data_IF_125439219211
#
_entry.id   IF_125439219211
#
_cell.length_a   1.000
_cell.length_b   1.000
_cell.length_c   1.000
_cell.angle_alpha   90.00
_cell.angle_beta   90.00
_cell.angle_gamma   90.00
#
_symmetry.space_group_name_H-M   'P 1'
#
loop_
_entity.id
_entity.type
_entity.pdbx_description
1 polymer ?
#
# COMPACT_ATOMS: atom_id res chain seq x y z
N UNK A 1 -0.58 -12.79 0.85
CA UNK A 1 0.60 -12.11 1.13
C UNK A 1 1.05 -11.48 -0.66
N UNK A 2 0.69 -10.05 -0.18
CA UNK A 2 1.74 -9.25 -1.80
C UNK A 2 3.43 -10.24 -1.74
N UNK A 3 3.41 -10.43 -2.66
CA UNK A 3 5.15 -11.27 -3.05
C UNK A 3 5.92 -10.20 -3.26
N UNK A 4 6.11 -8.89 -2.75
CA UNK A 4 6.76 -7.71 -3.09
C UNK A 4 7.45 -7.80 -1.80
N UNK A 5 7.59 -8.26 -0.77
CA UNK A 5 8.89 -8.18 0.35
C UNK A 5 9.39 -8.74 0.82
N UNK A 6 9.77 -9.80 -0.08
CA UNK A 6 10.97 -11.04 -0.26
C UNK A 6 11.99 -10.92 -1.29
N UNK A 7 13.23 -10.60 -1.52
CA UNK A 7 14.04 -11.05 -2.05
C UNK A 7 14.49 -12.59 -2.03
N UNK A 8 14.62 -13.22 -3.26
CA UNK A 8 14.98 -14.62 -3.02
C UNK A 8 16.39 -15.03 -3.90
N UNK A 9 17.42 -15.39 -3.42
CA UNK A 9 18.31 -15.93 -3.44
C UNK A 9 18.49 -17.20 -4.21
N UNK A 10 18.38 -17.33 -5.59
CA UNK A 10 18.18 -18.39 -6.14
C UNK A 10 19.23 -19.29 -5.81
N UNK A 11 19.24 -20.68 -4.95
CA UNK A 11 20.35 -21.50 -5.49
C UNK A 11 19.69 -22.75 -6.26
N UNK A 12 19.04 -23.65 -5.52
CA UNK A 12 18.57 -24.63 -6.41
C UNK A 12 17.49 -24.34 -7.03
N UNK A 13 16.82 -23.30 -7.33
CA UNK A 13 15.58 -23.12 -7.98
C UNK A 13 14.00 -23.73 -7.84
N UNK A 14 14.32 -24.73 -6.55
CA UNK A 14 13.43 -25.48 -6.04
C UNK A 14 12.08 -25.03 -5.65
N UNK A 15 12.17 -24.23 -4.75
CA UNK A 15 11.44 -23.31 -4.17
C UNK A 15 10.72 -22.02 -4.22
N UNK A 16 11.21 -21.84 -5.32
CA UNK A 16 11.37 -20.35 -6.02
C UNK A 16 10.15 -20.36 -7.29
N UNK A 17 9.03 -19.49 -7.40
CA UNK A 17 8.08 -19.85 -8.66
C UNK A 17 8.81 -18.60 -9.78
N UNK A 18 8.75 -18.94 -10.92
CA UNK A 18 9.51 -18.33 -12.06
C UNK A 18 9.02 -17.08 -11.90
N UNK A 19 7.43 -17.05 -12.10
CA UNK A 19 7.02 -15.76 -12.28
C UNK A 19 6.88 -14.84 -11.01
N UNK A 20 6.29 -15.11 -10.34
CA UNK A 20 5.89 -14.66 -8.98
C UNK A 20 7.04 -14.34 -7.97
N UNK A 21 8.18 -14.98 -7.76
CA UNK A 21 9.25 -14.71 -6.99
C UNK A 21 10.24 -13.65 -7.11
N UNK A 22 11.00 -12.41 -6.46
CA UNK A 22 11.28 -11.96 -7.11
C UNK A 22 12.91 -12.54 -6.86
N UNK A 23 13.32 -13.15 -8.06
CA UNK A 23 14.56 -14.13 -7.78
C UNK A 23 15.23 -13.64 -9.11
N UNK A 24 15.32 -12.76 -9.97
CA UNK A 24 16.03 -12.76 -10.74
C UNK A 24 16.57 -11.05 -10.48
N UNK A 25 17.96 -11.02 -9.79
CA UNK A 25 18.38 -9.68 -9.39
C UNK A 25 17.31 -8.81 -8.43
N UNK A 26 16.73 -9.39 -7.66
CA UNK A 26 15.82 -9.11 -6.44
C UNK A 26 14.66 -8.32 -7.54
N UNK A 27 14.09 -8.69 -8.62
CA UNK A 27 12.93 -8.56 -9.57
C UNK A 27 12.58 -9.46 -9.75
N UNK A 28 11.30 -9.52 -10.07
CA UNK A 28 9.99 -10.70 -10.20
C UNK A 28 10.01 -10.70 -11.65
N UNK A 29 9.86 -11.61 -12.65
CA UNK A 29 9.21 -11.64 -14.25
C UNK A 29 8.19 -11.33 -14.25
N UNK A 30 7.14 -10.96 -13.86
CA UNK A 30 5.66 -10.95 -14.19
C UNK A 30 5.51 -9.25 -13.92
N UNK A 31 6.69 -8.72 -13.05
CA UNK A 31 5.69 -7.20 -12.30
C UNK A 31 7.29 -6.42 -13.31
N UNK A 32 8.49 -7.14 -12.88
CA UNK A 32 9.25 -5.83 -13.65
C UNK A 32 9.90 -6.17 -14.60
N UNK A 33 9.92 -7.22 -15.30
CA UNK A 33 10.73 -7.45 -16.38
C UNK A 33 9.99 -7.48 -17.42
N UNK A 34 8.88 -8.45 -17.71
CA UNK A 34 8.10 -9.25 -18.79
C UNK A 34 6.40 -9.39 -18.20
N UNK A 35 5.62 -8.33 -17.82
CA UNK A 35 4.48 -8.25 -17.28
C UNK A 35 3.56 -8.51 -18.85
N UNK A 36 3.84 -8.51 -20.03
CA UNK A 36 3.29 -8.82 -21.70
C UNK A 36 3.35 -10.27 -21.52
N UNK A 37 4.06 -10.44 -21.00
CA UNK A 37 4.90 -11.54 -21.69
C UNK A 37 4.16 -12.97 -20.69
N UNK A 38 4.01 -12.31 -19.75
CA UNK A 38 3.46 -13.48 -18.45
C UNK A 38 1.89 -13.30 -19.02
N UNK A 39 1.19 -12.51 -19.72
CA UNK A 39 -0.07 -13.02 -19.71
C UNK A 39 -0.13 -14.14 -20.64
N UNK A 40 0.60 -13.93 -21.52
CA UNK A 40 0.63 -15.50 -22.48
C UNK A 40 1.25 -16.70 -22.25
N UNK A 41 1.87 -16.55 -20.79
CA UNK A 41 2.28 -17.85 -19.96
C UNK A 41 1.41 -18.59 -19.20
N UNK A 42 0.96 -19.81 -20.26
CA UNK A 42 -0.24 -20.89 -19.22
C UNK A 42 0.35 -21.67 -18.12
N UNK A 43 1.33 -21.85 -17.72
CA UNK A 43 2.07 -22.49 -16.98
C UNK A 43 2.84 -21.45 -16.29
N UNK A 44 2.08 -21.15 -14.78
CA UNK A 44 2.32 -20.08 -14.32
C UNK A 44 3.16 -20.67 -12.83
N UNK A 45 2.86 -21.98 -12.76
CA UNK A 45 3.40 -22.20 -10.71
C UNK A 45 4.09 -22.68 -11.13
N UNK A 46 5.03 -22.92 -12.33
CA UNK A 46 6.52 -23.73 -12.38
C UNK A 46 7.30 -23.03 -11.61
N UNK A 47 8.71 -23.72 -10.74
CA UNK A 47 9.74 -23.54 -10.22
C UNK A 47 10.43 -22.59 -11.17
N UNK A 48 11.71 -22.25 -10.63
CA UNK A 48 12.37 -21.42 -11.70
C UNK A 48 13.59 -22.81 -12.18
N UNK A 49 13.46 -23.82 -11.15
CA UNK A 49 14.15 -24.88 -11.81
C UNK A 49 13.91 -25.71 -12.77
N UNK A 50 12.45 -26.22 -12.62
CA UNK A 50 11.59 -26.71 -14.11
C UNK A 50 11.36 -25.72 -15.32
N UNK A 51 11.54 -24.22 -15.03
CA UNK A 51 11.75 -23.56 -16.02
C UNK A 51 12.81 -23.08 -16.95
N UNK A 52 13.66 -23.14 -16.03
CA UNK A 52 15.10 -23.08 -16.56
C UNK A 52 15.83 -24.16 -17.62
N UNK A 53 15.21 -25.65 -17.18
CA UNK A 53 15.96 -27.02 -17.14
C UNK A 53 14.89 -26.82 -18.58
N UNK A 54 15.81 -27.26 -19.77
CA UNK A 54 15.42 -27.14 -21.14
C UNK A 54 14.95 -25.76 -21.69
N UNK A 55 14.89 -24.86 -21.26
CA UNK A 55 14.22 -23.44 -21.33
C UNK A 55 12.79 -24.08 -21.40
N UNK A 56 12.07 -24.89 -20.57
CA UNK A 56 10.79 -24.99 -21.04
C UNK A 56 9.67 -23.74 -20.58
N UNK A 57 10.29 -22.46 -20.37
CA UNK A 57 9.50 -21.40 -19.34
C UNK A 57 9.24 -20.68 -21.25
N UNK A 58 9.77 -20.93 -22.59
CA UNK A 58 9.42 -20.53 -23.68
C UNK A 58 8.39 -21.10 -24.05
N UNK A 59 8.54 -22.96 -24.00
CA UNK A 59 7.54 -23.67 -24.36
C UNK A 59 5.94 -23.14 -23.17
N UNK A 60 6.13 -22.56 -22.67
CA UNK A 60 4.69 -21.96 -21.58
C UNK A 60 4.35 -21.25 -22.37
N UNK A 61 4.46 -20.23 -23.55
CA UNK A 61 4.12 -19.00 -24.21
C UNK A 61 2.69 -19.34 -25.13
N UNK A 62 2.28 -18.65 -25.23
CA UNK A 62 0.95 -18.69 -26.59
C UNK A 62 1.69 -17.38 -27.54
N UNK A 63 1.02 -17.68 -28.66
CA UNK A 63 1.53 -16.82 -29.96
C UNK A 63 1.56 -15.27 -29.22
N UNK A 64 2.32 -14.61 -29.21
CA UNK A 64 2.79 -13.52 -29.44
C UNK A 64 2.16 -12.63 -30.41
N UNK A 65 2.00 -11.43 -30.57
CA UNK A 65 1.14 -10.86 -31.79
C UNK A 65 1.97 -9.03 -31.70
N UNK A 66 2.48 -9.22 -30.43
CA UNK A 66 3.20 -7.49 -30.48
C UNK A 66 4.46 -7.45 -30.26
N UNK A 67 5.22 -6.07 -30.50
CA UNK A 67 6.80 -5.84 -30.50
C UNK A 67 6.50 -5.90 -28.93
N UNK A 68 6.28 -5.35 -28.40
CA UNK A 68 6.54 -5.21 -27.12
C UNK A 68 6.61 -6.53 -26.12
N UNK A 69 5.88 -7.75 -26.54
CA UNK A 69 6.05 -9.49 -26.00
C UNK A 69 7.33 -9.85 -26.56
N UNK A 70 7.42 -9.42 -27.73
CA UNK A 70 9.19 -9.70 -28.65
C UNK A 70 10.11 -8.84 -28.04
N UNK A 71 10.12 -7.46 -27.49
CA UNK A 71 11.05 -7.09 -26.58
C UNK A 71 11.36 -7.54 -25.50
N UNK A 72 10.25 -7.86 -24.50
CA UNK A 72 10.58 -8.31 -23.29
C UNK A 72 10.85 -9.87 -23.33
N UNK A 73 10.88 -10.50 -23.96
CA UNK A 73 11.03 -11.90 -24.75
C UNK A 73 12.90 -12.04 -24.74
N UNK A 74 13.22 -10.60 -25.33
CA UNK A 74 14.21 -10.96 -25.84
C UNK A 74 15.16 -10.41 -24.21
N UNK A 75 14.56 -9.53 -23.93
CA UNK A 75 15.17 -8.58 -22.52
C UNK A 75 15.48 -9.75 -21.53
N UNK A 76 13.81 -10.58 -21.17
CA UNK A 76 14.24 -11.79 -20.39
C UNK A 76 15.13 -13.10 -20.63
N UNK A 77 14.75 -13.32 -22.23
CA UNK A 77 15.98 -14.25 -22.18
C UNK A 77 17.44 -13.86 -22.40
N UNK A 78 17.96 -12.78 -22.35
CA UNK A 78 19.18 -12.12 -22.23
C UNK A 78 19.60 -12.21 -20.40
N UNK A 79 19.15 -11.80 -19.64
CA UNK A 79 18.99 -12.44 -18.36
C UNK A 79 19.31 -13.80 -17.75
N UNK A 80 18.61 -14.02 -18.45
CA UNK A 80 18.09 -15.79 -18.41
C UNK A 80 19.11 -16.36 -18.50
N UNK A 81 20.05 -16.33 -19.42
CA UNK A 81 21.42 -16.92 -19.83
C UNK A 81 22.74 -16.55 -18.79
N UNK A 82 23.16 -15.68 -18.22
CA UNK A 82 23.68 -15.26 -16.69
C UNK A 82 22.87 -16.42 -15.17
N UNK A 83 22.58 -16.30 -15.24
CA UNK A 83 21.69 -17.53 -14.30
C UNK A 83 22.05 -19.01 -14.07
N UNK A 84 23.27 -19.14 -13.19
CA UNK A 84 23.24 -20.64 -13.21
C UNK A 84 23.03 -20.50 -11.68
N UNK A 85 22.24 -21.96 -11.72
CA UNK A 85 21.35 -22.47 -10.75
C UNK A 85 22.81 -23.83 -9.94
N UNK A 86 22.84 -23.33 -8.44
CA UNK A 86 23.71 -23.99 -7.93
C UNK A 86 22.59 -25.38 -6.75
N UNK A 87 23.51 -26.14 -5.90
CA UNK A 87 22.78 -27.32 -5.18
C UNK A 87 22.30 -26.88 -4.20
N UNK A 88 22.53 -25.46 -3.51
CA UNK A 88 22.26 -25.11 -2.25
C UNK A 88 21.12 -24.85 -2.31
N UNK A 89 20.09 -24.70 -1.07
CA UNK A 89 18.60 -24.52 -1.10
C UNK A 89 18.52 -22.65 -0.96
N UNK A 90 17.66 -22.46 -1.62
CA UNK A 90 17.38 -20.71 -2.22
C UNK A 90 17.27 -20.25 -0.74
N UNK A 91 17.79 -19.17 -0.66
CA UNK A 91 17.61 -17.98 0.61
C UNK A 91 17.03 -16.87 -0.04
N UNK A 92 16.01 -16.96 1.32
CA UNK A 92 14.68 -16.10 1.66
C UNK A 92 15.17 -15.04 2.38
N UNK A 93 15.52 -13.68 1.63
CA UNK A 93 15.86 -12.33 2.55
C UNK A 93 14.56 -11.51 2.65
N UNK A 94 14.25 -10.72 3.84
CA UNK A 94 13.12 -10.21 4.03
C UNK A 94 13.50 -8.77 3.79
N UNK A 95 13.37 -7.63 2.78
CA UNK A 95 13.50 -6.62 2.20
C UNK A 95 14.00 -5.42 3.42
N UNK A 96 12.81 -5.52 4.43
CA UNK A 96 12.35 -4.42 5.12
C UNK A 96 13.19 -4.66 6.53
N UNK A 97 14.41 -5.42 7.03
CA UNK A 97 14.88 -5.73 7.88
C UNK A 97 16.55 -5.48 7.67
N UNK A 98 17.11 -4.63 8.58
CA UNK A 98 18.56 -5.17 7.62
C UNK A 98 19.41 -6.43 8.01
N UNK A 99 18.55 -7.38 8.75
CA UNK A 99 19.03 -8.61 9.16
C UNK A 99 18.75 -9.52 7.82
N UNK A 100 17.37 -9.22 7.43
CA UNK A 100 16.87 -10.22 6.21
C UNK A 100 16.08 -10.78 7.11
N UNK A 101 15.79 -11.35 8.39
CA UNK A 101 15.01 -11.71 8.91
C UNK A 101 13.57 -11.58 8.99
N UNK A 102 12.54 -12.06 8.36
CA UNK A 102 10.74 -12.17 8.83
C UNK A 102 10.67 -12.59 9.96
N UNK A 103 10.19 -11.32 10.92
CA UNK A 103 9.02 -11.63 12.38
C UNK A 103 7.75 -11.11 11.75
N UNK A 104 6.71 -11.54 12.70
CA UNK A 104 5.61 -11.02 12.88
C UNK A 104 5.35 -9.57 13.11
N UNK A 105 6.49 -9.00 13.80
CA UNK A 105 6.44 -7.77 14.19
C UNK A 105 6.59 -6.54 12.98
N UNK A 106 7.91 -6.82 11.64
CA UNK A 106 8.11 -6.47 10.61
C UNK A 106 6.94 -6.72 9.82
N UNK A 107 6.08 -7.69 9.73
CA UNK A 107 5.36 -8.03 8.33
C UNK A 107 4.33 -7.31 9.10
N UNK A 108 3.92 -6.89 10.52
CA UNK A 108 2.97 -6.01 10.88
C UNK A 108 2.71 -4.67 10.56
N UNK A 109 4.29 -3.88 10.78
CA UNK A 109 4.87 -3.03 10.47
C UNK A 109 4.64 -2.10 8.79
N UNK A 110 5.03 -3.24 7.92
CA UNK A 110 4.87 -2.92 6.45
C UNK A 110 3.28 -2.82 6.30
N UNK A 111 2.31 -3.49 6.73
CA UNK A 111 0.84 -3.23 6.75
C UNK A 111 0.27 -1.97 7.38
N UNK A 112 1.28 -1.15 8.18
CA UNK A 112 1.34 0.48 8.01
C UNK A 112 2.31 1.66 7.27
N UNK A 113 3.24 1.24 6.38
CA UNK A 113 3.92 1.63 5.31
C UNK A 113 3.02 2.57 4.57
N UNK A 114 3.07 3.74 4.91
CA UNK A 114 2.27 4.50 3.77
C UNK A 114 1.02 5.15 4.22
N UNK A 115 0.45 3.90 5.27
CA UNK A 115 -0.43 4.62 6.47
C UNK A 115 -0.28 5.35 7.47
N UNK A 116 1.14 5.51 8.03
CA UNK A 116 1.80 6.95 8.65
C UNK A 116 1.03 8.20 8.01
N UNK A 117 0.15 8.38 8.91
CA UNK A 117 -0.34 10.25 9.05
C UNK A 117 0.25 10.70 9.86
N UNK A 118 1.52 11.55 10.10
CA UNK A 118 2.47 12.40 10.62
C UNK A 118 2.15 13.02 12.07
N UNK A 119 0.36 12.87 12.26
CA UNK A 119 -0.38 12.92 13.08
C UNK A 119 -0.02 12.87 14.63
N UNK A 120 0.36 13.80 15.45
CA UNK A 120 0.77 13.75 17.06
C UNK A 120 -0.35 13.43 17.74
N UNK A 121 -0.72 12.79 18.10
CA UNK A 121 -1.71 12.06 18.95
C UNK A 121 -1.67 12.83 20.18
N UNK A 122 -0.90 13.57 20.46
CA UNK A 122 -0.52 14.14 22.05
C UNK A 122 -1.26 15.43 21.68
N UNK A 123 -1.61 15.98 20.50
CA UNK A 123 -2.31 17.44 20.32
C UNK A 123 -3.63 17.31 20.45
N UNK A 124 -4.10 15.78 20.52
CA UNK A 124 -5.56 15.43 20.87
C UNK A 124 -5.56 15.05 22.40
N UNK A 125 -4.65 14.63 23.10
CA UNK A 125 -4.99 14.45 24.30
C UNK A 125 -4.58 15.23 25.48
N UNK A 126 -3.68 16.13 24.91
CA UNK A 126 -3.06 17.66 25.40
C UNK A 126 -3.83 18.89 25.21
N UNK A 127 -5.12 18.92 24.17
CA UNK A 127 -6.12 19.79 24.64
C UNK A 127 -6.66 20.07 25.86
N UNK A 128 -7.05 21.05 25.75
CA UNK A 128 -7.92 21.38 27.04
C UNK A 128 -9.27 21.74 26.72
N UNK A 129 -9.96 20.44 26.56
CA UNK A 129 -11.02 19.87 26.31
C UNK A 129 -12.17 18.82 27.11
N UNK A 130 -12.70 18.95 27.09
CA UNK A 130 -13.44 17.87 27.70
C UNK A 130 -12.86 16.35 27.27
N UNK A 131 -13.39 15.69 27.60
CA UNK A 131 -13.37 13.87 26.83
C UNK A 131 -13.86 13.40 25.88
N UNK A 132 -14.84 14.20 25.98
CA UNK A 132 -16.20 13.71 24.79
C UNK A 132 -15.61 14.06 23.12
N UNK A 133 -14.95 15.68 23.38
CA UNK A 133 -14.27 16.02 22.35
C UNK A 133 -12.71 15.71 21.90
N UNK A 134 -12.23 15.03 22.78
CA UNK A 134 -10.90 14.70 22.60
C UNK A 134 -11.23 13.03 21.81
N UNK A 135 -12.06 12.46 22.10
CA UNK A 135 -12.99 11.72 21.85
C UNK A 135 -13.40 11.22 20.21
N UNK A 136 -14.41 12.87 19.96
CA UNK A 136 -14.77 12.51 18.93
C UNK A 136 -13.11 13.29 18.05
N UNK A 137 -12.96 14.22 18.54
CA UNK A 137 -11.48 14.53 17.43
C UNK A 137 -10.36 13.32 16.85
N UNK A 138 -10.18 12.57 18.19
CA UNK A 138 -9.67 10.98 17.34
C UNK A 138 -10.29 10.35 16.75
N UNK A 139 -11.64 9.88 16.09
CA UNK A 139 -12.27 9.19 15.53
C UNK A 139 -12.23 10.44 14.69
N UNK A 140 -12.37 11.62 14.36
CA UNK A 140 -12.27 12.16 12.97
C UNK A 140 -11.17 12.26 12.47
N UNK A 141 -9.54 12.27 12.96
CA UNK A 141 -8.10 11.65 12.67
C UNK A 141 -7.89 10.17 12.11
N UNK A 142 -9.09 9.47 12.65
CA UNK A 142 -9.16 7.75 12.08
C UNK A 142 -10.10 7.67 11.05
N UNK A 143 -11.15 8.75 10.19
CA UNK A 143 -11.64 8.62 9.39
C UNK A 143 -12.85 7.59 9.96
N UNK A 144 -13.19 7.43 11.52
CA UNK A 144 -14.07 6.57 11.86
C UNK A 144 -15.55 7.24 12.59
N UNK A 145 -15.86 8.56 11.98
CA UNK A 145 -17.40 9.50 12.25
C UNK A 145 -17.76 8.34 10.58
N UNK A 146 -19.10 8.52 11.17
CA UNK A 146 -20.35 7.52 9.79
C UNK A 146 -20.63 8.81 8.97
N UNK A 147 -20.02 9.80 8.47
CA UNK A 147 -20.33 10.81 7.47
C UNK A 147 -21.28 9.87 6.43
N UNK A 148 -21.54 10.75 5.52
CA UNK A 148 -22.69 9.83 4.04
C UNK A 148 -21.74 9.32 3.37
N UNK A 149 -20.75 9.94 3.22
CA UNK A 149 -18.98 8.84 2.34
C UNK A 149 -19.18 7.47 3.20
N UNK A 150 -18.59 6.95 4.27
CA UNK A 150 -18.86 5.91 4.79
C UNK A 150 -20.30 5.12 4.76
N UNK A 151 -21.39 5.45 4.79
CA UNK A 151 -22.42 5.24 5.15
C UNK A 151 -23.06 4.67 3.42
N UNK A 152 -22.22 5.43 2.52
CA UNK A 152 -22.91 4.73 0.95
C UNK A 152 -22.18 3.40 0.62
N UNK A 153 -20.48 3.61 1.15
CA UNK A 153 -19.65 2.40 1.01
C UNK A 153 -19.86 1.10 1.33
N UNK A 154 -21.00 0.98 2.41
CA UNK A 154 -21.70 0.20 3.16
C UNK A 154 -23.04 -0.20 3.04
N UNK A 155 -23.83 0.60 1.91
CA UNK A 155 -24.84 0.46 0.62
C UNK A 155 -26.28 0.76 2.23
N UNK A 156 -26.01 1.79 2.75
CA UNK A 156 -26.90 2.22 3.30
C UNK A 156 -27.98 3.28 3.41
N UNK A 157 -28.68 3.76 3.06
CA UNK A 157 -29.55 4.86 2.31
C UNK A 157 -29.36 5.93 3.23
N UNK A 158 -29.01 7.09 2.60
CA UNK A 158 -28.90 8.08 3.40
C UNK A 158 -28.44 9.46 2.03
N UNK A 159 -28.69 10.60 2.56
CA UNK A 159 -28.46 11.69 1.51
C UNK A 159 -26.57 12.10 1.38
N UNK A 160 -26.33 12.14 0.34
CA UNK A 160 -25.32 12.38 0.16
C UNK A 160 -24.37 13.33 0.18
N UNK A 161 -25.17 14.58 0.34
CA UNK A 161 -25.28 16.26 0.76
C UNK A 161 -25.12 16.22 2.04
N UNK A 162 -24.36 17.48 2.63
CA UNK A 162 -23.34 18.02 3.49
C UNK A 162 -24.40 18.47 4.30
N UNK A 163 -25.49 18.32 5.66
CA UNK A 163 -26.42 19.21 5.85
C UNK A 163 -26.33 20.35 6.19
N UNK A 164 -25.39 20.66 6.25
CA UNK A 164 -24.74 21.95 6.86
C UNK A 164 -24.27 22.91 6.14
N UNK A 165 -24.21 22.72 4.61
CA UNK A 165 -24.09 23.64 3.88
C UNK A 165 -25.04 23.21 2.47
N UNK A 166 -25.22 21.90 2.65
CA UNK A 166 -25.88 21.53 1.19
C UNK A 166 -25.46 21.91 -0.17
N UNK A 167 -24.17 22.35 -0.32
CA UNK A 167 -23.44 21.95 -1.63
C UNK A 167 -22.55 20.92 -1.82
N UNK A 168 -21.94 20.17 -0.80
CA UNK A 168 -20.65 19.22 -1.16
C UNK A 168 -21.15 18.21 -1.01
N UNK A 169 -20.77 16.95 -0.99
CA UNK A 169 -20.69 15.24 -0.58
C UNK A 169 -20.45 15.62 1.12
N UNK A 170 -21.10 14.89 1.95
CA UNK A 170 -20.46 15.02 3.45
C UNK A 170 -19.56 13.91 3.45
N UNK A 171 -18.61 14.56 4.00
CA UNK A 171 -17.47 13.88 4.47
C UNK A 171 -16.62 14.36 5.58
N UNK A 172 -16.05 13.40 6.81
CA UNK A 172 -15.58 13.99 8.25
C UNK A 172 -14.79 15.56 7.87
N UNK A 173 -14.10 15.17 6.79
CA UNK A 173 -12.78 16.19 6.32
C UNK A 173 -13.66 17.44 6.06
N UNK A 174 -15.12 17.15 5.13
CA UNK A 174 -16.00 18.50 4.55
C UNK A 174 -16.42 18.95 5.87
N UNK A 175 -16.98 18.12 6.56
CA UNK A 175 -17.97 19.04 7.65
C UNK A 175 -17.06 19.70 8.82
N UNK A 176 -15.84 19.14 9.25
CA UNK A 176 -15.37 19.46 10.25
C UNK A 176 -14.25 20.97 9.67
N UNK A 177 -13.60 20.79 8.41
CA UNK A 177 -13.27 21.81 7.71
C UNK A 177 -13.04 22.84 6.57
N UNK A 178 -13.83 21.89 6.08
CA UNK A 178 -14.21 22.41 4.52
C UNK A 178 -15.18 23.13 4.16
N UNK A 179 -16.31 22.64 4.74
CA UNK A 179 -17.59 23.28 4.73
C UNK A 179 -18.04 24.52 5.45
N UNK A 180 -18.09 25.35 4.19
CA UNK A 180 -18.42 27.08 4.72
C UNK A 180 -19.28 27.62 5.57
N UNK A 181 -19.83 27.05 6.29
CA UNK A 181 -20.93 26.91 7.57
C UNK A 181 -19.88 26.56 8.54
N UNK A 182 -18.63 25.56 8.84
CA UNK A 182 -17.76 25.13 9.78
C UNK A 182 -16.70 26.28 9.56
N UNK A 183 -16.26 26.51 8.52
CA UNK A 183 -15.27 27.72 8.51
C UNK A 183 -15.19 29.02 8.99
N UNK A 184 -17.26 29.71 8.85
CA UNK A 184 -17.42 30.53 9.18
C UNK A 184 -17.80 29.93 11.10
N UNK A 185 -17.95 28.74 11.56
CA UNK A 185 -17.97 28.76 13.16
C UNK A 185 -16.38 28.88 13.59
N UNK A 186 -14.99 28.53 12.80
CA UNK A 186 -13.85 28.61 13.60
C UNK A 186 -13.27 29.79 13.16
N UNK A 187 -13.91 30.48 12.37
CA UNK A 187 -13.91 32.22 12.17
C UNK A 187 -14.26 32.92 13.07
N UNK A 188 -15.11 32.48 14.27
CA UNK A 188 -15.98 33.37 14.81
C UNK A 188 -15.12 32.65 16.20
N UNK A 189 -14.95 31.39 16.52
CA UNK A 189 -14.20 30.64 17.81
C UNK A 189 -12.26 31.08 17.79
N UNK A 190 -11.99 31.76 16.70
CA UNK A 190 -10.56 31.94 16.69
C UNK A 190 -10.39 33.92 16.96
N UNK A 191 -12.00 34.31 16.75
CA UNK A 191 -11.95 35.62 17.15
C UNK A 191 -12.17 35.57 18.39
N UNK A 192 -12.77 35.28 19.23
CA UNK A 192 -13.19 34.64 20.54
C UNK A 192 -12.01 34.40 21.58
N UNK A 193 -11.03 33.37 21.00
CA UNK A 193 -10.02 32.91 21.90
C UNK A 193 -8.47 34.04 21.23
N UNK A 194 -8.77 34.84 20.40
CA UNK A 194 -7.96 35.85 20.09
C UNK A 194 -8.35 36.60 21.43
N UNK A 195 -8.98 36.91 21.89
CA UNK A 195 -9.27 38.40 23.17
C UNK A 195 -9.20 37.51 24.89
N UNK A 196 -8.99 36.13 24.65
CA UNK A 196 -8.06 35.86 26.56
C UNK A 196 -7.30 35.31 26.44
N UNK A 197 -5.97 35.86 25.83
CA UNK A 197 -4.78 35.73 26.35
C UNK A 197 -4.37 36.85 26.92
N UNK A 198 -4.97 37.52 27.72
CA UNK A 198 -4.15 38.77 28.45
C UNK A 198 -4.54 38.51 30.16
N UNK A 199 -4.28 38.09 30.76
CA UNK A 199 -4.25 37.69 32.13
C UNK A 199 -3.75 36.59 32.56
N UNK A 200 -3.01 36.46 33.73
CA UNK A 200 -1.95 36.99 34.06
C UNK A 200 -0.97 36.25 35.05
N UNK A 201 0.33 36.81 34.73
CA UNK A 201 1.30 36.37 35.24
C UNK A 201 1.63 36.82 36.59
N UNK A 202 1.46 35.53 38.23
CA UNK A 202 2.09 35.38 39.12
C UNK A 202 3.01 34.69 39.37
#
# INVERSE_FOLDING_TARGET
MPCNEVDVTVGNGNKAIFWESSWLNGRAPRRDLAPHLYKLAYRKKLTVREQLSNRNWTRGLWRMSTADEMAELVGLWGLLQDVQLNDQENTIVWKWTANGCNSAKSAYMIQFKGTYCSFDSKAIWGAMAEGKHRIFSWLLVQRKILTADLLLQRIWPCNPVCPLCDQEQESATHSALRCVFTKEVWSRVCRIGGATTARGGN
#
